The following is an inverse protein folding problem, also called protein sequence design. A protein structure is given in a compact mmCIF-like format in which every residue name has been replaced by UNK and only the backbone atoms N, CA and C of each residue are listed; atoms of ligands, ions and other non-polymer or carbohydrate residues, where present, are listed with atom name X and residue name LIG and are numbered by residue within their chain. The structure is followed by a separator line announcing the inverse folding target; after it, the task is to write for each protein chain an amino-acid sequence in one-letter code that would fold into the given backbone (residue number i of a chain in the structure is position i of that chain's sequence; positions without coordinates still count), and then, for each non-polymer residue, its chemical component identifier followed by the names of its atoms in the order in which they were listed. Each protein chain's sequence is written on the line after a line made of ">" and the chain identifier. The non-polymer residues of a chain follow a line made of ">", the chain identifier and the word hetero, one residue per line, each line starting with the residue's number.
data_IF_019213052743
#
_entry.id   IF_019213052743
#
_cell.length_a   1.000
_cell.length_b   1.000
_cell.length_c   1.000
_cell.angle_alpha   90.00
_cell.angle_beta   90.00
_cell.angle_gamma   90.00
#
_symmetry.space_group_name_H-M   'P 1'
#
loop_
_entity.id
_entity.type
_entity.pdbx_description
1 polymer ?
#
# COMPACT_ATOMS: atom_id res chain seq x y z
N UNK A 1 38.59 -43.47 27.92
CA UNK A 1 39.12 -42.41 28.45
C UNK A 1 38.53 -41.04 27.45
N UNK A 2 37.87 -39.96 28.14
CA UNK A 2 36.73 -39.13 28.12
C UNK A 2 37.16 -37.89 27.36
N UNK A 3 36.94 -37.23 25.98
CA UNK A 3 37.03 -36.29 25.55
C UNK A 3 36.04 -35.51 24.84
N UNK A 4 35.27 -34.61 25.85
CA UNK A 4 34.30 -33.77 25.66
C UNK A 4 34.69 -32.36 24.42
N UNK A 5 33.98 -32.06 23.68
CA UNK A 5 34.03 -30.85 22.78
C UNK A 5 32.96 -30.46 21.95
N UNK A 6 31.83 -29.97 22.33
CA UNK A 6 31.74 -28.62 22.35
C UNK A 6 31.57 -27.95 21.33
N UNK A 7 29.91 -27.71 21.07
CA UNK A 7 28.80 -27.37 20.35
C UNK A 7 29.45 -26.58 19.55
N UNK A 8 29.24 -25.70 18.23
CA UNK A 8 28.97 -24.38 17.38
C UNK A 8 27.84 -25.02 16.40
N UNK A 9 26.81 -24.44 16.52
CA UNK A 9 25.59 -24.57 15.65
C UNK A 9 25.72 -23.43 14.98
N UNK A 10 26.82 -23.36 13.36
CA UNK A 10 26.30 -21.75 12.93
C UNK A 10 25.02 -21.86 12.59
N UNK A 11 24.39 -20.87 13.01
CA UNK A 11 23.07 -20.57 12.83
C UNK A 11 23.22 -18.99 11.24
N UNK A 12 23.41 -20.04 10.51
CA UNK A 12 23.33 -19.03 9.34
C UNK A 12 22.17 -18.92 9.44
N UNK A 13 21.89 -17.15 9.34
CA UNK A 13 20.63 -16.35 9.01
C UNK A 13 20.29 -16.62 7.06
N UNK A 14 20.29 -17.63 6.59
CA UNK A 14 19.71 -17.51 5.50
C UNK A 14 18.73 -16.55 4.96
N UNK A 15 18.43 -15.18 5.13
CA UNK A 15 18.09 -13.88 4.67
C UNK A 15 17.76 -14.37 2.89
N UNK A 16 16.48 -14.50 3.08
CA UNK A 16 16.24 -15.43 1.53
C UNK A 16 15.28 -14.17 1.57
N UNK A 17 15.60 -13.54 0.45
CA UNK A 17 14.83 -12.44 -0.27
C UNK A 17 13.53 -12.30 -0.38
N UNK A 18 12.50 -11.43 0.43
CA UNK A 18 11.27 -12.09 -0.06
C UNK A 18 11.41 -11.39 -1.96
N UNK A 19 11.15 -12.44 -2.57
CA UNK A 19 10.92 -12.36 -4.28
C UNK A 19 9.12 -12.08 -4.24
N UNK A 20 8.28 -10.75 -4.67
CA UNK A 20 7.39 -10.48 -4.78
C UNK A 20 6.85 -10.79 -6.29
N UNK A 21 5.73 -11.40 -6.18
CA UNK A 21 5.13 -11.38 -7.26
C UNK A 21 5.55 -10.26 -8.38
N UNK A 22 6.14 -10.66 -9.96
CA UNK A 22 6.32 -10.04 -10.63
C UNK A 22 5.05 -9.98 -11.46
N UNK A 23 4.60 -9.11 -12.35
CA UNK A 23 3.20 -8.66 -13.37
C UNK A 23 3.48 -10.06 -14.35
N UNK A 24 2.69 -10.73 -14.50
CA UNK A 24 3.09 -11.73 -16.42
C UNK A 24 2.22 -10.41 -17.19
N UNK A 25 2.93 -10.58 -18.63
CA UNK A 25 2.42 -10.01 -19.41
C UNK A 25 1.42 -10.18 -19.43
N UNK A 26 0.42 -8.71 -20.27
CA UNK A 26 -1.01 -8.44 -20.62
C UNK A 26 -1.08 -9.94 -21.49
N UNK A 27 -2.27 -10.68 -21.25
CA UNK A 27 -2.73 -10.96 -22.71
C UNK A 27 -4.00 -10.16 -23.00
N UNK A 28 -4.35 -9.68 -24.25
CA UNK A 28 -5.48 -8.58 -24.25
C UNK A 28 -6.90 -8.97 -24.58
N UNK A 29 -7.87 -8.84 -23.77
CA UNK A 29 -8.96 -9.53 -23.61
C UNK A 29 -9.89 -8.09 -23.31
N UNK A 30 -9.63 -7.29 -24.70
CA UNK A 30 -11.15 -6.28 -24.71
C UNK A 30 -12.02 -6.89 -24.76
N UNK A 31 -12.96 -7.06 -23.29
CA UNK A 31 -14.49 -6.87 -22.80
C UNK A 31 -15.08 -5.96 -22.90
N UNK A 32 -15.46 -4.94 -23.73
CA UNK A 32 -16.50 -3.95 -23.20
C UNK A 32 -17.46 -4.61 -22.69
N UNK A 33 -18.39 -3.98 -21.72
CA UNK A 33 -19.37 -4.41 -21.31
C UNK A 33 -20.29 -2.89 -21.24
N UNK A 34 -21.90 -3.25 -21.34
CA UNK A 34 -22.76 -2.09 -21.88
C UNK A 34 -22.53 -1.09 -20.50
N UNK A 35 -22.40 0.28 -20.85
CA UNK A 35 -22.95 1.20 -19.96
C UNK A 35 -24.10 1.22 -19.08
N UNK A 36 -24.11 0.46 -18.14
CA UNK A 36 -25.14 0.54 -16.92
C UNK A 36 -24.98 1.84 -16.34
N UNK A 37 -25.33 2.77 -16.51
CA UNK A 37 -25.55 4.13 -15.71
C UNK A 37 -25.97 3.91 -14.33
N UNK A 38 -24.62 3.05 -13.44
CA UNK A 38 -24.71 2.93 -11.97
C UNK A 38 -24.84 4.17 -11.21
N UNK A 39 -25.57 4.70 -10.96
CA UNK A 39 -25.21 5.75 -9.44
C UNK A 39 -24.16 5.19 -9.00
N UNK A 40 -23.01 6.08 -9.24
CA UNK A 40 -21.74 6.29 -8.75
C UNK A 40 -21.91 6.81 -7.36
N UNK A 41 -22.13 6.28 -6.12
CA UNK A 41 -22.32 6.62 -4.92
C UNK A 41 -20.86 6.71 -4.27
N UNK A 42 -20.74 8.15 -3.77
CA UNK A 42 -19.08 8.58 -2.93
C UNK A 42 -18.88 7.44 -2.29
N UNK A 43 -18.17 6.39 -3.21
CA UNK A 43 -17.57 5.24 -2.31
C UNK A 43 -15.87 4.90 -2.33
N UNK A 44 -14.87 4.14 -1.85
CA UNK A 44 -13.75 3.63 -2.22
C UNK A 44 -14.45 2.75 -2.84
N UNK A 45 -14.13 2.31 -3.74
CA UNK A 45 -13.91 0.74 -4.58
C UNK A 45 -13.17 -0.57 -3.85
N UNK A 46 -13.04 -1.20 -3.85
CA UNK A 46 -12.09 -2.29 -3.25
C UNK A 46 -11.19 -1.96 -2.08
N UNK A 47 -11.79 -1.22 -1.41
CA UNK A 47 -10.90 0.00 -0.22
C UNK A 47 -9.90 -1.19 0.96
N UNK A 48 -10.79 -2.70 1.17
CA UNK A 48 -10.19 -3.75 2.00
C UNK A 48 -9.11 -4.12 1.23
N UNK A 49 -9.19 -4.55 -0.66
CA UNK A 49 -8.68 -4.80 -1.21
C UNK A 49 -8.88 -6.29 -1.36
N UNK A 50 -10.02 -7.08 -1.27
CA UNK A 50 -10.47 -8.27 -0.91
C UNK A 50 -10.82 -9.08 -2.19
N UNK A 51 -11.04 -7.83 -3.16
CA UNK A 51 -11.37 -8.63 -4.71
C UNK A 51 -9.95 -8.49 -5.48
N UNK A 52 -8.96 -8.14 -4.35
CA UNK A 52 -7.06 -8.44 -5.02
C UNK A 52 -6.69 -6.97 -6.12
N UNK A 53 -6.23 -7.35 -7.86
CA UNK A 53 -6.36 -6.40 -8.51
C UNK A 53 -7.21 -6.33 -9.75
N UNK A 54 -8.37 -6.13 -9.00
CA UNK A 54 -9.90 -5.83 -10.13
C UNK A 54 -9.44 -5.32 -10.71
N UNK A 55 -9.09 -4.19 -10.72
CA UNK A 55 -8.55 -3.24 -11.80
C UNK A 55 -9.84 -1.96 -11.27
N UNK A 56 -10.21 -1.45 -10.30
CA UNK A 56 -11.10 -0.64 -9.12
C UNK A 56 -9.45 -0.04 -8.78
N UNK A 57 -8.41 -0.33 -8.63
CA UNK A 57 -7.23 0.67 -8.40
C UNK A 57 -6.02 0.54 -9.30
N UNK A 58 -5.61 1.32 -10.09
CA UNK A 58 -4.18 1.75 -10.88
C UNK A 58 -3.09 1.35 -10.11
N UNK A 59 -2.48 0.17 -10.50
CA UNK A 59 -1.35 -0.19 -9.65
C UNK A 59 0.21 -0.04 -10.98
N UNK A 60 1.06 1.01 -10.16
CA UNK A 60 2.16 1.12 -11.20
C UNK A 60 3.75 1.01 -10.01
N UNK A 61 4.13 0.35 -10.24
CA UNK A 61 5.39 0.26 -9.52
C UNK A 61 6.66 0.24 -10.62
N UNK A 62 7.60 0.95 -10.32
CA UNK A 62 8.74 1.34 -11.08
C UNK A 62 9.44 0.32 -11.50
N UNK A 63 9.60 -0.88 -10.64
CA UNK A 63 10.29 -2.11 -10.43
C UNK A 63 9.12 -3.24 -11.25
N UNK A 64 8.08 -2.74 -11.45
CA UNK A 64 6.96 -3.78 -11.94
C UNK A 64 6.53 -5.14 -11.23
N UNK A 65 6.44 -4.64 -9.91
CA UNK A 65 5.40 -5.19 -9.17
C UNK A 65 3.74 -5.47 -8.89
N UNK A 66 3.33 -5.87 -8.35
CA UNK A 66 1.84 -5.69 -7.87
C UNK A 66 1.94 -5.47 -7.02
N UNK A 67 1.17 -4.20 -6.24
CA UNK A 67 0.86 -3.43 -4.98
C UNK A 67 -0.07 -4.00 -4.33
N UNK A 68 -1.16 -4.60 -4.65
CA UNK A 68 -2.18 -5.14 -4.23
C UNK A 68 -1.76 -6.67 -4.43
N UNK A 69 -1.63 -7.21 -2.74
CA UNK A 69 -0.97 -8.68 -2.89
C UNK A 69 -1.40 -9.36 -1.40
N UNK A 70 -1.99 -10.74 -1.56
CA UNK A 70 -2.28 -11.59 -0.79
C UNK A 70 -1.62 -12.07 0.17
N UNK A 71 -1.87 -12.18 1.11
CA UNK A 71 -1.66 -13.57 2.10
C UNK A 71 -1.61 -14.43 1.92
N UNK A 72 -0.03 -15.36 1.45
CA UNK A 72 -0.26 -16.63 0.93
C UNK A 72 -0.35 -17.54 2.53
N UNK A 73 -1.06 -19.15 2.58
CA UNK A 73 -1.40 -19.40 3.47
C UNK A 73 0.41 -20.18 4.26
N UNK A 74 1.60 -19.74 3.20
CA UNK A 74 3.03 -19.67 3.53
C UNK A 74 3.20 -18.80 4.42
N UNK A 75 2.61 -17.43 4.39
CA UNK A 75 2.89 -16.04 5.77
C UNK A 75 4.03 -15.58 4.61
N UNK A 76 4.10 -15.19 3.88
CA UNK A 76 5.16 -14.53 2.99
C UNK A 76 5.27 -13.06 3.36
N UNK A 77 4.19 -12.47 3.82
CA UNK A 77 4.11 -10.88 4.27
C UNK A 77 4.71 -10.55 5.27
N UNK A 78 5.13 -9.60 5.21
CA UNK A 78 5.85 -9.07 6.30
C UNK A 78 5.30 -8.52 7.36
N UNK A 79 3.71 -8.25 6.88
CA UNK A 79 2.88 -7.74 7.75
C UNK A 79 1.09 -8.51 7.54
N UNK A 80 1.03 -8.73 8.55
CA UNK A 80 -0.46 -9.79 8.19
C UNK A 80 -1.85 -8.40 7.98
N UNK A 81 -2.60 -9.21 6.47
CA UNK A 81 -3.57 -8.24 6.35
C UNK A 81 -4.57 -7.65 7.86
N UNK A 82 -4.78 -6.22 7.89
CA UNK A 82 -5.61 -5.45 8.64
C UNK A 82 -6.85 -6.27 9.33
N UNK A 83 -7.43 -6.39 7.87
CA UNK A 83 -8.45 -7.36 7.47
C UNK A 83 -8.45 -8.57 5.87
N UNK A 84 -9.19 -10.01 6.14
CA UNK A 84 -9.32 -10.78 5.27
C UNK A 84 -8.20 -10.97 5.36
N UNK A 85 -7.64 -11.50 3.66
CA UNK A 85 -6.13 -11.59 3.37
C UNK A 85 -5.71 -11.08 2.46
N UNK A 86 -5.92 -9.47 1.97
CA UNK A 86 -5.38 -8.93 0.85
C UNK A 86 -4.84 -7.38 1.69
N UNK A 87 -3.77 -6.84 0.97
CA UNK A 87 -3.42 -5.79 1.63
C UNK A 87 -2.87 -5.29 0.57
N UNK A 88 -2.43 -3.67 0.67
CA UNK A 88 -1.23 -2.98 -0.64
C UNK A 88 0.06 -2.57 0.18
N UNK A 89 0.96 -3.05 -0.67
CA UNK A 89 2.19 -2.94 0.12
C UNK A 89 3.37 -1.96 -1.08
N UNK A 90 3.08 -1.04 -0.71
CA UNK A 90 4.15 -0.08 -1.76
C UNK A 90 5.74 -0.02 -1.01
N UNK A 91 6.76 0.25 -1.67
CA UNK A 91 7.71 -0.29 -1.15
C UNK A 91 8.10 -1.13 -0.94
N UNK A 92 9.43 -1.99 0.09
CA UNK A 92 9.79 -2.79 0.51
C UNK A 92 10.62 -3.51 -0.64
N UNK A 93 11.47 -2.66 -1.27
CA UNK A 93 12.46 -2.62 -2.30
C UNK A 93 13.36 -1.36 -2.24
N UNK A 94 14.61 -1.46 -2.67
CA UNK A 94 15.32 0.13 -3.03
C UNK A 94 14.52 0.39 -4.44
N UNK A 95 15.16 2.02 -3.78
CA UNK A 95 15.20 2.83 -5.39
C UNK A 95 13.38 2.33 -5.87
N UNK A 96 12.76 2.14 -5.43
CA UNK A 96 11.02 2.51 -6.09
C UNK A 96 10.49 3.51 -6.05
N UNK A 97 9.50 3.67 -7.01
CA UNK A 97 8.33 4.59 -6.89
C UNK A 97 7.25 3.58 -7.44
N UNK A 98 6.69 3.80 -6.47
CA UNK A 98 4.92 2.92 -6.08
C UNK A 98 3.63 3.96 -6.15
N UNK A 99 2.62 3.87 -7.00
CA UNK A 99 1.72 4.60 -7.44
C UNK A 99 0.32 3.62 -7.07
N UNK A 100 -0.43 3.90 -5.66
CA UNK A 100 -1.57 2.84 -5.88
C UNK A 100 -2.66 4.11 -6.09
N UNK A 101 -3.82 3.78 -7.28
CA UNK A 101 -4.12 5.20 -7.11
C UNK A 101 -6.11 5.25 -7.99
N UNK A 102 -6.90 5.32 -7.54
CA UNK A 102 -8.31 5.31 -7.62
C UNK A 102 -8.68 6.85 -8.00
N UNK A 103 -9.93 6.30 -9.34
CA UNK A 103 -10.84 7.65 -9.46
C UNK A 103 -12.03 7.80 -8.31
N UNK A 104 -12.07 8.56 -7.89
CA UNK A 104 -13.06 8.95 -6.44
C UNK A 104 -14.18 9.95 -6.94
N UNK A 105 -15.71 9.87 -7.02
CA UNK A 105 -16.34 10.68 -6.93
C UNK A 105 -16.86 11.20 -5.78
N UNK A 106 -16.51 12.41 -5.58
CA UNK A 106 -16.68 12.42 -4.09
C UNK A 106 -18.33 12.98 -3.43
N UNK A 107 -19.14 13.33 -2.20
CA UNK A 107 -20.38 13.59 -1.96
C UNK A 107 -20.72 14.82 -2.42
N UNK A 108 -21.68 15.51 -2.84
CA UNK A 108 -22.18 16.27 -3.53
C UNK A 108 -21.85 17.59 -2.33
N UNK A 109 -22.11 17.30 -1.05
CA UNK A 109 -22.16 18.04 -0.45
C UNK A 109 -21.45 17.81 0.90
N UNK A 110 -21.33 18.05 2.07
CA UNK A 110 -21.34 18.18 3.37
C UNK A 110 -19.89 17.76 4.02
N UNK A 111 -19.36 17.31 4.86
CA UNK A 111 -17.89 17.07 5.53
C UNK A 111 -17.78 15.61 4.71
N UNK A 112 -16.22 15.57 4.48
CA UNK A 112 -15.92 14.20 3.63
C UNK A 112 -14.59 14.13 3.99
N UNK A 113 -14.25 12.65 4.96
CA UNK A 113 -12.96 12.42 5.21
C UNK A 113 -12.23 11.51 4.60
N UNK A 114 -10.94 11.11 4.23
CA UNK A 114 -10.55 9.70 3.87
C UNK A 114 -10.23 9.09 4.98
N UNK A 115 -10.37 7.96 5.64
CA UNK A 115 -9.79 7.37 6.32
C UNK A 115 -8.95 6.18 5.84
N UNK A 116 -7.86 5.84 6.11
CA UNK A 116 -6.80 4.40 5.90
C UNK A 116 -6.47 4.01 7.13
N UNK A 117 -6.42 2.69 7.00
CA UNK A 117 -5.37 2.22 7.94
C UNK A 117 -4.12 1.90 7.23
N UNK A 118 -2.84 2.12 8.25
CA UNK A 118 -1.32 1.53 7.44
C UNK A 118 -0.41 1.33 8.71
N UNK A 119 0.41 0.84 7.98
CA UNK A 119 2.06 0.15 8.79
C UNK A 119 3.00 0.56 8.05
N UNK A 120 3.98 0.87 9.19
CA UNK A 120 5.46 1.48 8.40
C UNK A 120 6.28 0.27 9.21
N UNK A 121 6.94 0.00 7.80
CA UNK A 121 8.41 -0.39 8.10
C UNK A 121 9.83 -0.70 7.28
N UNK A 122 10.80 -0.09 8.02
CA UNK A 122 11.87 0.11 7.82
C UNK A 122 12.94 0.10 8.45
N UNK A 123 14.28 0.31 7.62
CA UNK A 123 15.55 -0.46 8.21
C UNK A 123 16.23 0.98 7.83
N UNK A 124 15.59 1.90 7.25
CA UNK A 124 16.02 3.40 6.80
C UNK A 124 16.71 4.16 8.26
N UNK A 125 17.49 4.60 8.74
CA UNK A 125 17.67 4.84 10.00
C UNK A 125 17.28 6.49 10.11
N UNK A 126 17.74 7.20 8.35
CA UNK A 126 17.35 8.55 9.11
C UNK A 126 15.96 8.73 8.14
N UNK A 127 15.17 9.67 8.67
CA UNK A 127 14.12 10.54 8.16
C UNK A 127 14.24 11.30 7.09
N UNK A 128 13.35 11.49 6.09
CA UNK A 128 13.30 12.66 4.66
C UNK A 128 13.72 12.46 3.33
N UNK A 129 14.22 10.97 3.26
CA UNK A 129 14.42 10.31 2.14
C UNK A 129 13.48 9.65 1.33
N UNK A 130 13.20 8.38 2.21
CA UNK A 130 12.08 7.72 1.98
C UNK A 130 10.51 7.83 2.59
N UNK A 131 9.43 7.91 1.39
CA UNK A 131 8.31 8.74 1.46
C UNK A 131 7.51 8.30 1.35
N UNK A 132 5.87 8.16 2.53
CA UNK A 132 4.32 8.32 1.35
C UNK A 132 4.09 9.52 1.55
N UNK A 133 3.70 9.51 0.25
CA UNK A 133 2.44 11.06 -0.05
C UNK A 133 1.00 10.31 -0.49
N UNK A 134 0.30 11.37 0.18
CA UNK A 134 -1.23 11.38 -0.03
C UNK A 134 -1.54 12.55 -1.28
N UNK A 135 -1.87 12.33 -2.57
CA UNK A 135 -2.34 13.47 -3.32
C UNK A 135 -3.67 13.12 -3.83
N UNK A 136 -3.94 14.40 -4.19
CA UNK A 136 -5.37 14.44 -4.83
C UNK A 136 -4.76 15.14 -6.01
N UNK A 137 -5.98 14.47 -6.84
CA UNK A 137 -5.00 14.71 -8.63
C UNK A 137 -3.81 14.67 -8.82
N UNK A 138 -3.17 15.94 -8.35
CA UNK A 138 -1.47 16.30 -8.63
C UNK A 138 -1.03 16.38 -7.26
N UNK A 139 -1.86 17.26 -6.59
CA UNK A 139 -1.54 18.45 -5.32
C UNK A 139 -1.20 17.54 -4.09
N UNK A 140 0.16 17.46 -3.21
CA UNK A 140 0.46 17.12 -2.14
C UNK A 140 -0.49 16.97 -1.24
N UNK A 141 -1.05 16.37 -0.27
CA UNK A 141 -1.95 16.97 0.69
C UNK A 141 -1.32 16.02 2.19
N UNK A 142 -0.80 15.12 2.55
CA UNK A 142 0.02 14.72 3.01
C UNK A 142 1.44 13.96 3.12
N UNK A 143 2.55 14.09 3.61
CA UNK A 143 3.50 13.15 3.57
C UNK A 143 4.20 12.34 4.86
N UNK A 144 4.39 11.36 4.83
CA UNK A 144 4.95 10.68 6.24
C UNK A 144 6.23 10.20 5.12
N UNK A 145 6.92 10.23 6.75
CA UNK A 145 8.77 9.69 6.56
C UNK A 145 8.18 7.94 6.67
N UNK A 146 8.83 7.38 5.70
CA UNK A 146 9.79 6.27 5.76
C UNK A 146 10.69 5.56 6.58
N UNK A 147 11.48 5.62 7.47
CA UNK A 147 12.58 5.37 8.70
C UNK A 147 11.99 4.71 10.00
N UNK A 148 13.40 3.75 10.83
CA UNK A 148 13.15 3.43 11.75
C UNK A 148 12.64 4.47 13.11
N UNK A 149 12.34 5.76 13.00
CA UNK A 149 11.91 6.89 14.42
C UNK A 149 10.62 6.77 14.08
N UNK A 150 9.99 6.61 12.98
CA UNK A 150 8.57 6.29 13.09
C UNK A 150 8.28 4.69 12.39
N UNK A 151 8.65 3.79 12.67
CA UNK A 151 8.08 2.55 12.13
C UNK A 151 6.50 2.11 13.13
N UNK A 152 5.89 1.59 12.78
CA UNK A 152 4.93 1.37 13.76
C UNK A 152 4.88 -0.37 13.92
N UNK A 153 4.39 -0.81 15.32
CA UNK A 153 3.99 -2.07 15.63
C UNK A 153 3.09 -2.57 15.37
N UNK A 154 2.20 -1.95 14.78
CA UNK A 154 0.50 -2.33 14.53
C UNK A 154 -0.34 -1.31 13.54
N UNK A 155 -1.16 -1.91 13.24
CA UNK A 155 -2.20 -1.31 12.32
C UNK A 155 -2.53 0.52 12.67
N UNK A 156 -2.10 0.97 12.51
CA UNK A 156 -2.31 3.06 12.37
C UNK A 156 -3.65 2.92 11.89
N UNK A 157 -4.08 4.30 12.12
CA UNK A 157 -5.09 4.73 11.89
C UNK A 157 -4.86 6.64 11.05
N UNK A 158 -4.86 6.81 10.19
CA UNK A 158 -5.20 7.91 9.58
C UNK A 158 -6.88 8.75 9.03
N UNK A 159 -6.71 9.69 9.25
CA UNK A 159 -7.77 10.92 8.95
C UNK A 159 -7.38 11.64 8.18
N UNK A 160 -8.05 11.96 6.57
CA UNK A 160 -7.61 12.82 6.07
C UNK A 160 -9.04 14.19 5.58
N UNK A 161 -9.17 15.49 6.13
CA UNK A 161 -10.26 16.16 5.38
C UNK A 161 -10.24 16.44 3.82
N UNK A 162 -11.04 16.01 2.95
CA UNK A 162 -11.46 16.07 1.83
C UNK A 162 -12.66 16.80 1.56
N UNK A 163 -13.19 17.58 2.49
CA UNK A 163 -14.07 18.35 2.12
C UNK A 163 -14.15 19.64 0.94
N UNK A 164 -12.81 20.04 0.84
CA UNK A 164 -12.81 20.72 -0.33
C UNK A 164 -13.11 20.23 -1.77
N UNK A 165 -12.62 18.94 -2.11
CA UNK A 165 -13.10 18.68 -3.07
C UNK A 165 -14.86 17.69 -3.32
N UNK A 166 -15.50 18.34 -2.60
CA UNK A 166 -16.98 17.93 -2.48
C UNK A 166 -17.45 18.01 -3.85
N UNK A 167 -18.48 17.39 -4.65
CA UNK A 167 -19.13 17.64 -5.90
C UNK A 167 -18.15 17.26 -7.12
N UNK A 168 -16.92 16.73 -6.80
CA UNK A 168 -16.01 16.87 -7.84
C UNK A 168 -15.64 15.21 -8.07
N UNK A 169 -15.22 14.82 -9.03
CA UNK A 169 -14.41 13.71 -9.35
C UNK A 169 -12.67 14.05 -9.45
N UNK A 170 -12.30 12.94 -8.16
CA UNK A 170 -10.85 13.56 -7.78
C UNK A 170 -10.00 11.99 -8.45
N UNK A 171 -8.65 12.10 -8.64
CA UNK A 171 -7.55 10.83 -8.55
C UNK A 171 -7.45 10.92 -7.15
N UNK A 172 -7.50 10.18 -6.38
CA UNK A 172 -6.84 9.82 -5.34
C UNK A 172 -5.65 8.77 -5.13
N UNK A 173 -4.12 9.35 -4.92
CA UNK A 173 -3.05 8.45 -5.38
C UNK A 173 -2.65 8.48 -4.02
N UNK A 174 -2.32 7.10 -3.51
CA UNK A 174 -0.88 7.13 -2.35
C UNK A 174 0.48 6.66 -3.05
N UNK A 175 1.13 7.65 -2.74
CA UNK A 175 2.81 7.48 -3.72
C UNK A 175 3.81 7.17 -2.46
N UNK A 176 4.64 6.11 -2.85
CA UNK A 176 5.98 5.93 -2.19
C UNK A 176 6.86 6.23 -3.18
N UNK A 177 8.12 6.53 -2.30
CA UNK A 177 9.54 6.75 -3.16
C UNK A 177 10.38 6.36 -2.19
N UNK A 178 10.88 5.19 -2.53
CA UNK A 178 12.59 4.80 -1.56
C UNK A 178 13.58 5.01 -2.33
N UNK A 179 14.65 5.69 -1.51
CA UNK A 179 15.98 5.53 -2.41
C UNK A 179 16.78 5.06 -1.37
N UNK A 180 18.21 4.75 -2.63
CA UNK A 180 19.49 3.68 -1.72
C UNK A 180 19.18 2.58 -1.82
N UNK A 181 20.51 1.86 -1.68
CA UNK A 181 20.49 0.55 -2.03
C UNK A 181 21.10 -0.46 -0.93
N UNK A 182 20.73 -0.11 0.32
CA UNK A 182 21.05 -1.08 1.07
C UNK A 182 19.89 -0.82 2.50
N UNK A 183 19.13 -0.93 2.24
CA UNK A 183 17.71 -0.36 2.86
C UNK A 183 16.58 -0.41 2.28
N UNK A 184 15.46 -1.09 3.20
CA UNK A 184 14.28 -1.11 2.39
C UNK A 184 13.29 0.17 3.78
N UNK A 185 12.02 0.30 3.13
CA UNK A 185 11.14 0.88 3.54
C UNK A 185 9.80 0.58 2.80
N UNK A 186 8.73 0.05 3.83
CA UNK A 186 7.15 -0.51 3.55
C UNK A 186 6.69 0.58 3.66
N UNK A 187 5.36 0.82 3.19
CA UNK A 187 4.27 1.18 3.73
C UNK A 187 3.32 0.39 3.13
N UNK A 188 2.49 -0.16 4.16
CA UNK A 188 1.33 -1.19 3.98
C UNK A 188 0.22 -0.38 4.33
N UNK A 189 -1.03 -0.87 3.30
CA UNK A 189 -1.85 0.02 3.70
C UNK A 189 -3.33 -0.92 3.34
N UNK A 190 -4.39 -0.62 4.22
CA UNK A 190 -5.63 -1.43 4.21
C UNK A 190 -6.82 -0.89 4.71
N UNK A 191 -7.78 -1.16 4.40
CA UNK A 191 -9.05 -0.75 5.01
C UNK A 191 -9.68 0.72 4.41
N UNK A 192 -9.41 1.22 3.32
CA UNK A 192 -9.10 2.36 2.86
C UNK A 192 -11.11 2.89 2.78
N UNK A 193 -11.67 4.33 3.17
CA UNK A 193 -12.69 4.29 3.41
C UNK A 193 -12.94 5.57 3.15
N UNK A 194 -13.91 5.99 2.18
CA UNK A 194 -14.86 7.52 2.78
C UNK A 194 -15.74 7.35 3.93
N UNK A 195 -15.55 8.54 4.90
CA UNK A 195 -16.21 8.72 5.85
C UNK A 195 -17.50 10.36 5.87
N UNK A 196 -18.47 10.04 5.33
CA UNK A 196 -19.35 11.40 5.47
C UNK A 196 -20.01 11.49 6.51
N UNK A 197 -19.99 12.71 7.00
CA UNK A 197 -20.73 13.58 8.38
C UNK A 197 -22.41 13.70 7.44
N UNK A 198 -23.12 13.37 8.64
CA UNK A 198 -24.58 13.66 7.72
C UNK A 198 -24.82 15.39 8.24
#
# INVERSE_FOLDING_TARGET
>A
MLRLLLTIILLMSSFYPITLPQRAPDQPGDTFLPIILRARFPVIENGDFELGNNGDWLEESAAGYWLIVQDDPVGLLPVEPRSGSWLAWLGGIEDEVANLSQSVVMPAYGPAHLRYFYQIDSEKPNCGADVMRLMVNDDELTTMNLCQAVNTSDWMTATVDLSLYTGQTITLTFNVTTNAATSYSSFFLDDVSLIMEP
#
